data_IF_593086411571
#
_entry.id   IF_593086411571
#
_cell.length_a   1.000
_cell.length_b   1.000
_cell.length_c   1.000
_cell.angle_alpha   90.00
_cell.angle_beta   90.00
_cell.angle_gamma   90.00
#
_symmetry.space_group_name_H-M   'P 1'
#
loop_
_entity.id
_entity.type
_entity.pdbx_description
1 polymer ?
#
# COMPACT_ATOMS: atom_id res chain seq x y z
N UNK A 1 4.60 -4.78 27.97
CA UNK A 1 5.19 -3.97 26.44
C UNK A 1 5.27 -2.57 25.72
N UNK A 2 4.24 -1.63 26.53
CA UNK A 2 3.88 -0.16 26.31
C UNK A 2 5.49 0.38 26.95
N UNK A 3 6.26 0.04 27.86
CA UNK A 3 7.22 0.38 28.20
C UNK A 3 8.75 0.46 27.65
N UNK A 4 8.80 -1.13 26.60
CA UNK A 4 9.62 -0.85 26.01
C UNK A 4 10.01 -0.24 24.88
N UNK A 5 8.48 0.17 24.33
CA UNK A 5 7.68 1.07 23.19
C UNK A 5 8.27 2.47 23.56
N UNK A 6 8.55 2.94 24.60
CA UNK A 6 8.65 4.42 25.06
C UNK A 6 10.15 4.93 25.15
N UNK A 7 11.11 3.71 25.45
CA UNK A 7 12.46 3.66 25.66
C UNK A 7 13.09 3.58 24.55
N UNK A 8 12.34 2.92 23.13
CA UNK A 8 12.72 2.44 21.68
C UNK A 8 12.58 4.36 21.17
N UNK A 9 11.26 4.74 21.90
CA UNK A 9 10.81 6.16 21.16
C UNK A 9 11.47 7.08 21.37
N UNK A 10 11.93 7.22 22.94
CA UNK A 10 12.82 7.97 23.47
C UNK A 10 14.21 8.60 22.54
N UNK A 11 14.96 6.83 22.59
CA UNK A 11 16.11 6.98 22.40
C UNK A 11 15.85 6.76 20.12
N UNK A 12 15.10 6.96 19.82
CA UNK A 12 14.75 6.87 18.46
C UNK A 12 14.49 8.48 18.25
N UNK A 13 13.76 9.71 18.94
CA UNK A 13 13.86 10.41 19.10
C UNK A 13 15.25 11.51 19.01
N UNK A 14 16.31 10.84 20.20
CA UNK A 14 17.36 11.35 20.34
C UNK A 14 18.59 11.06 19.41
N UNK A 15 18.68 9.74 18.39
CA UNK A 15 19.31 9.44 17.36
C UNK A 15 18.64 9.95 16.43
N UNK A 16 17.48 10.44 15.67
CA UNK A 16 17.26 11.73 15.05
C UNK A 16 17.01 13.16 15.23
N UNK A 17 17.24 13.23 16.37
CA UNK A 17 18.22 14.75 16.50
C UNK A 17 19.84 14.75 15.84
N UNK A 18 20.46 13.82 16.30
CA UNK A 18 22.03 13.54 16.03
C UNK A 18 21.64 13.66 14.24
N UNK A 19 21.04 12.44 13.53
CA UNK A 19 21.07 12.02 12.08
C UNK A 19 20.17 13.68 11.12
N UNK A 20 19.19 13.88 11.79
CA UNK A 20 19.05 15.34 10.70
C UNK A 20 19.00 16.20 11.47
N UNK A 21 19.52 16.38 12.79
CA UNK A 21 20.03 17.43 13.18
C UNK A 21 18.65 18.32 14.63
N UNK A 22 19.37 18.81 15.20
CA UNK A 22 18.66 18.58 16.56
C UNK A 22 16.77 19.79 16.21
N UNK A 23 16.75 20.58 15.34
CA UNK A 23 15.88 21.56 15.05
C UNK A 23 15.09 21.15 13.92
N UNK A 24 15.32 19.62 13.66
CA UNK A 24 14.39 19.10 12.14
C UNK A 24 12.83 18.37 12.71
N UNK A 25 11.94 19.62 11.88
CA UNK A 25 10.83 19.37 12.21
C UNK A 25 10.83 17.94 11.39
N UNK A 26 10.20 17.06 12.16
CA UNK A 26 9.69 15.11 11.92
C UNK A 26 8.42 15.10 12.77
N UNK A 27 7.82 14.22 11.93
CA UNK A 27 6.93 13.39 12.91
C UNK A 27 7.16 11.57 13.20
N UNK A 28 7.41 11.29 14.16
CA UNK A 28 8.23 9.86 14.55
C UNK A 28 7.23 9.44 14.77
N UNK A 29 6.39 7.89 14.42
CA UNK A 29 5.10 7.46 14.27
C UNK A 29 5.98 5.96 14.62
N UNK A 30 5.80 5.36 15.68
CA UNK A 30 5.63 3.76 15.70
C UNK A 30 4.30 3.30 15.10
N UNK A 31 4.65 2.80 14.33
CA UNK A 31 3.36 1.46 13.58
C UNK A 31 2.34 1.07 14.50
N UNK A 32 2.71 0.71 15.25
CA UNK A 32 1.78 0.04 16.43
C UNK A 32 0.85 1.23 17.04
N UNK A 33 0.96 2.05 16.92
CA UNK A 33 0.53 3.24 17.39
C UNK A 33 0.03 4.31 16.40
N UNK A 34 -0.47 3.55 15.44
CA UNK A 34 -0.87 4.14 14.00
C UNK A 34 -2.25 5.07 13.96
N UNK A 35 -3.17 4.19 14.73
CA UNK A 35 -4.49 4.25 15.14
C UNK A 35 -4.59 5.54 15.74
N UNK A 36 -3.99 6.24 16.99
CA UNK A 36 -4.17 7.19 17.95
C UNK A 36 -2.99 8.41 16.81
N UNK A 37 -2.07 8.25 16.17
CA UNK A 37 -1.67 9.45 15.11
C UNK A 37 -2.11 9.34 13.96
N UNK A 38 -3.00 8.63 13.26
CA UNK A 38 -3.60 9.06 12.22
C UNK A 38 -3.83 10.62 11.67
N UNK A 39 -5.07 10.80 12.82
CA UNK A 39 -5.06 12.38 12.37
C UNK A 39 -4.43 13.37 12.24
N UNK A 40 -3.02 13.41 13.63
CA UNK A 40 -1.85 13.91 13.13
C UNK A 40 -1.05 13.90 11.96
N UNK A 41 -1.11 12.60 11.12
CA UNK A 41 -0.60 12.06 10.21
C UNK A 41 -1.03 12.73 9.28
N UNK A 42 -2.26 12.85 8.87
CA UNK A 42 -3.21 13.77 7.86
C UNK A 42 -2.98 14.81 7.88
N UNK A 43 -2.77 15.57 9.13
CA UNK A 43 -2.67 17.29 9.29
C UNK A 43 -1.22 17.51 9.16
N UNK A 44 -0.33 16.64 9.17
CA UNK A 44 1.42 16.97 9.06
C UNK A 44 2.00 17.55 7.84
N UNK A 45 2.24 18.77 7.93
CA UNK A 45 2.99 19.60 6.97
C UNK A 45 4.42 19.16 6.57
N UNK A 46 5.08 18.19 8.06
CA UNK A 46 6.26 17.75 8.12
C UNK A 46 6.60 16.71 7.31
N UNK A 47 7.96 16.14 7.15
CA UNK A 47 8.13 14.48 7.21
C UNK A 47 7.82 13.73 7.79
N UNK A 48 6.93 12.87 8.00
CA UNK A 48 6.73 11.62 8.89
C UNK A 48 7.58 10.13 8.39
N UNK A 49 8.29 9.90 9.63
CA UNK A 49 8.81 8.68 9.32
C UNK A 49 8.58 7.71 10.41
N UNK A 50 7.48 6.65 9.98
CA UNK A 50 7.27 5.48 10.46
C UNK A 50 8.40 4.55 10.91
N UNK A 51 8.44 3.98 11.84
CA UNK A 51 9.69 2.54 11.91
C UNK A 51 8.40 1.43 13.15
N UNK A 52 9.26 0.67 12.71
CA UNK A 52 8.48 -0.89 13.04
C UNK A 52 9.53 -1.95 13.19
N UNK A 53 9.03 -3.08 13.88
CA UNK A 53 9.68 -4.50 14.11
C UNK A 53 9.53 -5.53 12.93
N UNK A 54 8.16 -5.01 12.03
CA UNK A 54 7.97 -5.85 11.39
C UNK A 54 8.89 -5.26 10.03
N UNK A 55 8.69 -6.29 8.75
CA UNK A 55 9.39 -5.80 7.85
C UNK A 55 7.95 -5.19 6.90
N UNK A 56 8.06 -4.20 5.34
CA UNK A 56 7.27 -3.33 5.16
C UNK A 56 6.41 -3.97 4.51
N UNK A 57 7.18 -5.33 3.56
CA UNK A 57 5.97 -6.10 3.18
C UNK A 57 5.30 -7.14 4.10
N UNK A 58 5.75 -7.24 4.91
CA UNK A 58 4.69 -7.85 5.62
C UNK A 58 3.87 -7.55 6.38
N UNK A 59 3.73 -6.31 6.34
CA UNK A 59 2.77 -5.15 7.25
C UNK A 59 1.63 -4.62 5.82
N UNK A 60 2.26 -4.49 4.60
CA UNK A 60 1.21 -4.74 3.16
C UNK A 60 0.46 -5.88 3.58
N UNK A 61 1.03 -7.34 3.68
CA UNK A 61 0.55 -8.37 3.19
C UNK A 61 -0.62 -8.72 4.30
N UNK A 62 0.09 -8.36 5.09
CA UNK A 62 -1.33 -7.93 6.70
C UNK A 62 -2.13 -7.16 6.36
N UNK A 63 -2.35 -6.08 5.07
CA UNK A 63 -2.96 -5.22 5.37
C UNK A 63 -3.04 -3.99 6.18
N UNK A 64 -2.40 -3.92 6.72
CA UNK A 64 -1.32 -3.01 7.84
C UNK A 64 -2.18 -1.43 7.78
N UNK A 65 -3.03 -1.07 8.06
CA UNK A 65 -3.77 0.44 8.35
C UNK A 65 -2.36 1.54 7.92
N UNK A 66 -1.67 1.15 8.31
CA UNK A 66 -0.08 2.33 8.11
C UNK A 66 0.59 1.87 6.82
N UNK A 67 0.55 0.45 6.27
CA UNK A 67 1.53 0.42 5.42
C UNK A 67 1.24 1.70 4.24
N UNK A 68 0.10 1.66 3.27
CA UNK A 68 -0.25 2.65 2.56
C UNK A 68 0.59 3.99 2.98
N UNK A 69 0.25 4.46 3.81
CA UNK A 69 0.75 5.61 3.97
C UNK A 69 2.66 5.80 4.28
N UNK A 70 2.79 4.78 4.05
CA UNK A 70 4.81 5.13 3.41
C UNK A 70 4.92 5.35 2.31
N UNK A 71 4.24 5.31 1.71
CA UNK A 71 3.91 5.63 -0.20
C UNK A 71 3.62 6.81 -0.23
N UNK A 72 3.16 7.60 1.07
CA UNK A 72 3.25 9.43 0.51
C UNK A 72 4.42 10.12 0.05
N UNK A 73 4.29 10.85 -0.58
CA UNK A 73 5.49 12.13 -0.61
C UNK A 73 6.08 12.41 0.48
N UNK A 74 5.27 12.35 1.40
CA UNK A 74 6.19 13.19 2.65
C UNK A 74 6.43 11.83 3.93
N UNK A 75 6.17 10.92 3.26
CA UNK A 75 6.87 9.50 4.21
C UNK A 75 7.71 8.71 4.21
N UNK A 76 8.17 7.50 5.49
CA UNK A 76 9.33 6.87 5.14
C UNK A 76 8.46 6.07 5.92
N UNK A 77 9.12 4.60 5.92
CA UNK A 77 9.20 3.36 6.70
C UNK A 77 10.06 3.11 7.02
N UNK A 78 10.48 2.55 8.20
CA UNK A 78 12.08 1.81 8.57
C UNK A 78 11.70 0.85 9.55
N UNK A 79 12.49 -0.50 8.90
CA UNK A 79 12.44 -1.56 10.10
C UNK A 79 13.80 -1.33 11.15
N UNK A 80 13.14 -1.66 12.66
CA UNK A 80 14.16 -1.56 13.23
C UNK A 80 14.88 -3.00 13.39
N UNK A 81 16.12 -3.09 13.22
CA UNK A 81 17.07 -1.95 13.45
C UNK A 81 17.55 -1.82 11.78
N UNK A 82 17.57 -0.14 11.88
CA UNK A 82 18.13 0.22 10.68
C UNK A 82 19.47 1.41 11.29
N UNK A 83 19.57 2.03 10.13
CA UNK A 83 21.39 2.40 10.06
C UNK A 83 20.69 4.10 9.91
N UNK A 84 21.13 5.05 11.16
CA UNK A 84 20.99 6.74 10.84
C UNK A 84 21.22 7.33 9.49
N UNK A 85 22.34 6.55 8.81
CA UNK A 85 22.44 7.19 7.45
C UNK A 85 21.14 7.01 6.32
N UNK A 86 20.66 5.90 6.47
CA UNK A 86 19.35 5.70 5.58
C UNK A 86 17.84 6.53 6.14
N UNK A 87 17.91 6.95 7.42
CA UNK A 87 16.53 8.09 7.11
C UNK A 87 17.25 9.31 7.05
N UNK A 88 18.86 9.90 7.35
CA UNK A 88 19.09 11.18 6.83
C UNK A 88 19.04 11.26 5.04
N UNK A 89 19.75 10.06 4.31
CA UNK A 89 19.25 9.91 3.34
C UNK A 89 17.88 10.52 2.75
N UNK A 90 16.72 9.73 3.47
CA UNK A 90 15.39 9.65 3.22
C UNK A 90 14.56 11.20 3.22
N UNK A 91 14.69 11.32 4.50
CA UNK A 91 14.61 12.60 4.94
C UNK A 91 15.13 13.89 4.17
N UNK A 92 16.42 13.65 3.24
CA UNK A 92 16.47 14.87 2.68
C UNK A 92 15.80 14.85 1.11
N UNK A 93 15.70 13.59 0.55
CA UNK A 93 14.50 13.54 -0.22
C UNK A 93 13.50 14.11 -0.05
N UNK A 94 12.76 13.74 0.83
CA UNK A 94 11.86 14.10 1.38
C UNK A 94 11.46 15.98 1.24
N UNK A 95 12.28 16.24 2.09
CA UNK A 95 12.30 17.88 2.07
C UNK A 95 12.65 18.51 0.43
N UNK A 96 13.42 17.89 -0.50
CA UNK A 96 13.83 18.45 -1.59
C UNK A 96 12.69 17.55 -2.68
N UNK A 97 11.61 16.95 -2.02
CA UNK A 97 10.55 16.61 -2.85
C UNK A 97 11.20 15.58 -4.01
N UNK A 98 12.21 15.02 -3.54
CA UNK A 98 12.19 14.12 -4.59
C UNK A 98 11.98 12.36 -4.33
N UNK A 99 11.48 12.65 -3.39
CA UNK A 99 10.35 11.24 -2.96
C UNK A 99 8.64 11.65 -3.52
N UNK A 100 8.91 9.81 -4.43
CA UNK A 100 7.88 9.95 -5.17
C UNK A 100 6.67 9.45 -4.41
N UNK A 101 5.65 9.75 -4.63
CA UNK A 101 4.33 8.88 -4.31
C UNK A 101 4.15 7.90 -5.25
N UNK A 102 3.34 7.04 -4.32
CA UNK A 102 2.61 5.33 -5.37
C UNK A 102 1.40 5.54 -4.91
N UNK A 103 0.75 6.20 -5.80
CA UNK A 103 -0.74 6.21 -5.62
C UNK A 103 -1.78 4.70 -5.93
N UNK A 104 -0.96 3.88 -6.47
CA UNK A 104 -1.45 2.57 -6.69
C UNK A 104 -1.29 2.19 -5.44
N UNK A 105 0.03 1.99 -4.26
CA UNK A 105 -0.26 1.37 -3.15
C UNK A 105 -1.39 2.32 -1.89
N UNK A 106 -1.51 3.72 -1.97
CA UNK A 106 -2.61 4.34 -1.79
C UNK A 106 -3.80 3.78 -1.64
N UNK A 107 -4.04 3.75 -3.06
CA UNK A 107 -5.39 2.89 -3.38
C UNK A 107 -5.69 1.55 -2.81
N UNK A 108 -4.84 0.56 -3.37
CA UNK A 108 -4.78 -0.70 -2.68
C UNK A 108 -5.32 -0.45 -0.90
N UNK A 109 -4.29 0.42 -0.39
CA UNK A 109 -4.75 0.60 1.02
C UNK A 109 -6.20 1.07 1.32
N UNK A 110 -6.98 2.04 0.59
CA UNK A 110 -7.98 2.74 0.36
C UNK A 110 -9.38 1.39 0.41
N UNK A 111 -8.46 0.07 -0.78
CA UNK A 111 -9.79 -0.87 -0.76
C UNK A 111 -9.88 -1.73 0.18
N UNK A 112 -8.48 -2.11 1.02
CA UNK A 112 -8.25 -2.96 2.08
C UNK A 112 -8.89 -2.29 3.57
N UNK A 113 -8.77 -0.85 3.78
CA UNK A 113 -9.67 -0.42 4.76
C UNK A 113 -11.35 -0.42 4.39
N UNK A 114 -11.79 -0.38 3.36
CA UNK A 114 -13.52 -0.90 2.98
C UNK A 114 -13.59 -2.03 3.33
N UNK A 115 -12.99 -2.83 2.56
CA UNK A 115 -12.97 -4.41 2.87
C UNK A 115 -13.18 -4.56 4.44
N UNK A 116 -12.10 -3.76 5.09
CA UNK A 116 -12.24 -4.40 6.35
C UNK A 116 -13.29 -3.78 7.38
N UNK A 117 -13.71 -2.52 6.92
CA UNK A 117 -15.00 -1.97 7.23
C UNK A 117 -16.32 -2.57 7.12
N UNK A 118 -16.30 -3.10 5.69
CA UNK A 118 -17.55 -4.12 5.12
C UNK A 118 -17.58 -4.92 6.82
N UNK A 119 -16.73 -6.07 7.22
CA UNK A 119 -16.51 -7.00 8.33
C UNK A 119 -16.98 -6.62 9.25
N UNK A 120 -16.51 -5.45 9.88
CA UNK A 120 -16.76 -4.78 10.99
C UNK A 120 -18.07 -4.59 10.90
N UNK A 121 -18.81 -3.69 10.02
CA UNK A 121 -20.09 -3.28 10.19
C UNK A 121 -21.33 -4.57 9.84
N UNK A 122 -20.55 -5.71 9.16
CA UNK A 122 -21.44 -6.98 9.55
C UNK A 122 -21.65 -7.79 11.15
N UNK A 123 -20.32 -7.30 11.99
CA UNK A 123 -20.04 -8.12 12.84
C UNK A 123 -21.52 -6.82 13.62
N UNK A 124 -21.23 -5.46 13.90
CA UNK A 124 -21.55 -4.43 14.78
C UNK A 124 -23.18 -4.15 14.71
N UNK A 125 -23.41 -4.89 13.13
CA UNK A 125 -25.12 -4.30 13.01
C UNK A 125 -26.38 -5.29 12.98
N UNK A 126 -26.00 -5.71 14.00
CA UNK A 126 -27.08 -6.96 14.79
C UNK A 126 -28.04 -6.80 15.67
N UNK A 127 -29.06 -7.61 15.68
CA UNK A 127 -30.23 -6.76 16.62
C UNK A 127 -30.04 -6.79 17.87
N UNK A 128 -30.30 -5.73 18.69
CA UNK A 128 -29.68 -5.22 20.62
C UNK A 128 -28.55 -5.34 20.54
N UNK A 129 -27.16 -5.34 19.97
CA UNK A 129 -25.98 -4.81 19.96
C UNK A 129 -25.78 -3.57 19.87
N UNK A 130 -25.14 -3.32 21.15
CA UNK A 130 -24.68 -1.98 21.23
C UNK A 130 -23.74 -1.46 19.92
N UNK A 131 -23.99 -0.34 19.38
CA UNK A 131 -22.94 0.12 18.28
C UNK A 131 -24.24 0.00 17.15
N UNK A 132 -25.16 -0.50 17.05
CA UNK A 132 -25.85 -1.08 15.40
C UNK A 132 -26.44 0.26 14.65
N UNK A 133 -27.23 1.02 15.72
CA UNK A 133 -27.32 2.66 15.26
C UNK A 133 -26.15 3.21 14.50
N UNK A 134 -24.92 3.53 14.76
CA UNK A 134 -23.76 4.24 14.44
C UNK A 134 -22.98 3.28 13.25
N UNK A 135 -23.41 1.81 13.48
CA UNK A 135 -23.08 1.05 12.75
C UNK A 135 -23.73 1.56 10.83
N UNK A 136 -25.47 1.63 11.05
CA UNK A 136 -26.35 1.88 10.37
C UNK A 136 -25.96 3.29 9.91
N UNK A 137 -25.51 4.33 10.20
CA UNK A 137 -24.85 5.73 9.68
C UNK A 137 -23.99 5.61 9.34
N UNK A 138 -22.87 4.70 9.95
CA UNK A 138 -21.38 4.40 9.11
C UNK A 138 -21.94 3.67 7.51
N UNK A 139 -22.54 2.73 7.39
CA UNK A 139 -23.05 1.98 6.02
C UNK A 139 -23.69 3.25 5.40
N UNK A 140 -24.64 3.98 5.38
CA UNK A 140 -25.04 4.86 4.54
C UNK A 140 -23.86 6.56 4.41
N UNK A 141 -23.19 6.26 5.28
CA UNK A 141 -22.35 7.34 5.09
C UNK A 141 -21.27 7.04 4.14
N UNK A 142 -20.69 5.36 3.91
CA UNK A 142 -19.31 5.47 3.40
C UNK A 142 -19.78 4.30 2.42
N UNK A 143 -21.11 3.61 2.31
CA UNK A 143 -21.56 2.80 1.10
C UNK A 143 -22.89 3.18 0.55
N UNK A 144 -23.50 4.12 0.56
CA UNK A 144 -25.34 4.85 0.43
C UNK A 144 -26.31 3.22 0.46
N UNK A 145 -25.91 2.55 1.63
CA UNK A 145 -26.81 1.42 2.20
C UNK A 145 -27.31 1.87 3.20
N UNK A 146 -28.84 2.17 3.25
CA UNK A 146 -29.50 2.16 3.74
C UNK A 146 -31.49 1.55 4.03
N UNK A 147 -31.57 1.27 5.34
CA UNK A 147 -32.96 0.39 5.23
C UNK A 147 -33.15 -0.20 7.15
N UNK A 148 -33.84 -1.30 7.15
CA UNK A 148 -33.46 -2.36 8.22
C UNK A 148 -32.74 -2.74 8.32
N UNK A 149 -32.11 -3.37 9.43
CA UNK A 149 -31.06 -4.20 9.72
C UNK A 149 -30.87 -5.05 8.63
N UNK A 150 -31.88 -5.84 8.43
CA UNK A 150 -31.99 -7.59 7.44
C UNK A 150 -31.33 -7.06 6.92
N UNK A 151 -32.08 -5.67 5.64
CA UNK A 151 -31.84 -5.25 4.57
C UNK A 151 -30.04 -4.46 4.43
N UNK A 152 -29.66 -3.67 4.74
CA UNK A 152 -28.36 -3.22 5.23
C UNK A 152 -26.96 -4.71 5.36
N UNK A 153 -27.64 -5.24 6.26
CA UNK A 153 -26.74 -6.49 6.57
C UNK A 153 -26.92 -7.20 4.83
N UNK A 154 -27.58 -7.46 4.61
CA UNK A 154 -27.73 -8.38 2.81
C UNK A 154 -26.84 -7.66 2.17
N UNK A 155 -26.96 -6.18 2.30
CA UNK A 155 -26.41 -5.60 1.02
C UNK A 155 -24.66 -5.59 1.39
N UNK A 156 -24.54 -5.22 2.21
CA UNK A 156 -22.99 -5.53 2.80
C UNK A 156 -22.89 -6.82 2.70
N UNK A 157 -23.36 -7.53 3.30
CA UNK A 157 -23.05 -9.18 2.96
C UNK A 157 -22.65 -9.60 1.17
N UNK A 158 -23.63 -9.09 0.40
CA UNK A 158 -23.43 -8.89 -1.15
C UNK A 158 -22.40 -8.17 -1.17
N UNK A 159 -22.05 -7.05 -0.87
CA UNK A 159 -20.42 -6.35 -0.89
C UNK A 159 -19.58 -7.43 -0.68
N UNK A 160 -19.45 -8.06 0.52
CA UNK A 160 -18.41 -8.74 1.01
C UNK A 160 -18.21 -10.02 0.40
N UNK A 161 -19.32 -10.62 -0.52
CA UNK A 161 -19.54 -12.32 -0.98
C UNK A 161 -19.25 -12.16 -2.63
N UNK A 162 -19.29 -10.87 -3.37
CA UNK A 162 -18.99 -10.51 -4.65
C UNK A 162 -17.63 -10.64 -4.65
N UNK A 163 -17.33 -11.24 -6.14
CA UNK A 163 -15.70 -11.21 -6.36
C UNK A 163 -15.20 -10.22 -6.71
N UNK A 164 -14.02 -10.20 -7.36
CA UNK A 164 -12.66 -9.68 -7.05
C UNK A 164 -12.70 -8.62 -7.65
N UNK A 165 -13.69 -8.70 -9.06
CA UNK A 165 -14.11 -7.44 -9.75
C UNK A 165 -14.54 -6.09 -8.34
N UNK A 166 -15.78 -5.89 -7.85
CA UNK A 166 -15.95 -5.13 -7.12
C UNK A 166 -14.93 -4.88 -5.89
N UNK A 167 -14.41 -5.50 -5.40
CA UNK A 167 -13.10 -5.29 -4.56
C UNK A 167 -11.50 -5.28 -5.07
N UNK A 168 -11.89 -5.00 -6.64
CA UNK A 168 -10.44 -4.03 -7.29
C UNK A 168 -10.47 -2.92 -7.11
N UNK A 169 -9.08 -1.75 -7.23
CA UNK A 169 -9.39 -0.23 -6.99
C UNK A 169 -10.17 0.43 -7.78
N UNK A 170 -10.64 -0.41 -9.20
CA UNK A 170 -11.41 0.12 -10.21
C UNK A 170 -12.83 1.18 -9.48
N UNK A 171 -13.49 0.49 -8.35
CA UNK A 171 -14.16 1.25 -7.55
C UNK A 171 -14.04 2.48 -6.95
N UNK A 172 -12.28 2.42 -6.97
CA UNK A 172 -12.31 3.79 -6.10
C UNK A 172 -12.09 4.81 -7.29
N UNK A 173 -10.94 4.49 -8.15
CA UNK A 173 -10.74 5.00 -9.53
C UNK A 173 -11.30 5.58 -10.62
N UNK A 174 -12.46 4.98 -10.75
CA UNK A 174 -13.76 5.34 -11.84
C UNK A 174 -12.85 4.64 -13.06
N UNK A 175 -13.10 5.34 -13.88
CA UNK A 175 -11.98 5.62 -15.43
C UNK A 175 -10.48 6.33 -15.38
N UNK A 176 -10.20 7.19 -14.30
CA UNK A 176 -8.93 7.15 -13.90
C UNK A 176 -7.56 6.58 -14.09
N UNK A 177 -6.77 7.14 -14.67
CA UNK A 177 -5.75 6.05 -15.13
C UNK A 177 -4.44 6.41 -13.67
N UNK A 178 -4.06 5.08 -13.21
CA UNK A 178 -3.32 4.89 -12.28
C UNK A 178 -1.92 5.40 -12.33
N UNK A 179 -1.27 6.34 -12.29
CA UNK A 179 -0.04 6.72 -13.06
C UNK A 179 1.12 5.65 -12.36
N UNK A 180 2.15 5.32 -12.59
CA UNK A 180 3.06 4.32 -12.49
C UNK A 180 3.44 3.40 -12.91
N UNK A 181 4.77 2.36 -12.80
CA UNK A 181 5.22 1.48 -14.07
C UNK A 181 4.76 0.19 -13.18
N UNK A 182 4.06 -0.59 -13.64
CA UNK A 182 3.64 -1.98 -13.15
C UNK A 182 4.23 -2.69 -13.71
N UNK A 183 5.39 -3.98 -13.16
CA UNK A 183 6.04 -4.86 -13.66
C UNK A 183 5.67 -6.09 -13.36
N UNK A 184 5.18 -6.97 -14.23
CA UNK A 184 5.32 -8.19 -13.78
C UNK A 184 6.53 -9.12 -13.09
N UNK A 185 6.43 -10.22 -12.45
CA UNK A 185 7.65 -10.57 -12.15
C UNK A 185 8.01 -11.90 -13.15
N UNK A 186 6.89 -13.05 -12.37
CA UNK A 186 7.23 -14.41 -13.49
C UNK A 186 7.18 -14.27 -15.21
N UNK A 187 8.45 -14.12 -15.68
CA UNK A 187 8.74 -14.80 -17.07
C UNK A 187 9.06 -12.75 -17.48
N UNK A 188 9.46 -12.00 -16.68
CA UNK A 188 8.94 -10.85 -16.89
C UNK A 188 10.55 -10.80 -16.33
N UNK A 189 10.49 -10.03 -14.85
CA UNK A 189 11.33 -9.09 -13.96
C UNK A 189 12.48 -10.78 -13.41
N UNK A 190 11.59 -12.22 -13.41
CA UNK A 190 12.48 -13.13 -13.12
C UNK A 190 12.13 -14.23 -14.56
N UNK A 191 13.01 -14.58 -14.91
CA UNK A 191 13.30 -15.56 -15.87
C UNK A 191 13.78 -16.70 -15.81
N UNK A 192 13.20 -18.00 -15.67
CA UNK A 192 14.29 -19.32 -15.45
C UNK A 192 14.80 -19.00 -13.74
N UNK A 193 14.05 -18.59 -12.92
CA UNK A 193 14.16 -18.19 -11.68
C UNK A 193 15.87 -18.02 -11.86
N UNK A 194 16.08 -16.48 -12.45
CA UNK A 194 16.70 -15.59 -12.26
C UNK A 194 16.87 -14.36 -12.85
N UNK A 195 17.42 -12.89 -12.47
CA UNK A 195 16.43 -11.82 -12.32
C UNK A 195 17.02 -11.33 -14.05
N UNK A 196 15.94 -10.78 -14.26
CA UNK A 196 16.45 -9.78 -15.59
C UNK A 196 17.46 -8.49 -15.79
N UNK A 197 18.76 -8.64 -15.72
CA UNK A 197 19.09 -7.25 -15.37
C UNK A 197 18.98 -6.54 -16.56
N UNK A 198 18.38 -6.66 -17.50
CA UNK A 198 18.18 -5.34 -18.40
C UNK A 198 16.70 -4.92 -17.52
N UNK A 199 15.25 -5.94 -17.49
CA UNK A 199 14.15 -5.20 -16.93
C UNK A 199 14.83 -4.13 -15.56
N UNK A 200 15.42 -4.89 -14.64
CA UNK A 200 15.75 -4.06 -13.52
C UNK A 200 16.22 -2.96 -13.55
N UNK A 201 17.05 -2.44 -14.44
CA UNK A 201 17.88 -1.66 -14.81
C UNK A 201 17.21 -0.51 -15.77
N UNK A 202 15.79 -0.95 -16.61
CA UNK A 202 14.43 0.22 -16.58
C UNK A 202 14.01 0.25 -15.73
N UNK A 203 13.52 -0.53 -14.54
CA UNK A 203 12.70 -0.50 -13.47
C UNK A 203 13.28 0.67 -12.54
N UNK A 204 14.76 0.49 -12.43
CA UNK A 204 15.61 1.78 -11.79
C UNK A 204 15.60 3.02 -12.48
N UNK A 205 15.57 3.24 -13.49
CA UNK A 205 15.64 4.08 -14.60
C UNK A 205 13.80 4.95 -13.95
N UNK A 206 12.90 4.34 -14.29
CA UNK A 206 11.54 4.85 -14.10
C UNK A 206 11.17 5.14 -12.73
N UNK A 207 12.26 4.56 -11.77
CA UNK A 207 11.77 4.79 -10.53
C UNK A 207 12.50 6.07 -9.76
N UNK A 208 13.61 6.52 -10.57
CA UNK A 208 13.89 8.06 -10.77
C UNK A 208 12.73 9.43 -10.77
N UNK A 209 11.44 8.96 -11.79
CA UNK A 209 10.43 9.85 -11.87
C UNK A 209 9.11 9.28 -11.73
N UNK A 210 9.07 7.58 -12.06
CA UNK A 210 7.40 7.30 -11.45
C UNK A 210 7.58 6.18 -10.71
N UNK A 211 6.60 6.33 -9.91
CA UNK A 211 6.77 5.14 -9.06
C UNK A 211 6.57 3.62 -9.65
N UNK A 212 6.82 3.02 -9.15
CA UNK A 212 7.27 1.45 -9.46
C UNK A 212 6.50 0.48 -9.10
N UNK A 213 6.18 -0.20 -9.27
CA UNK A 213 5.13 -1.41 -8.53
C UNK A 213 5.45 -3.00 -9.49
N UNK A 214 5.71 -4.11 -8.67
CA UNK A 214 5.97 -5.41 -8.86
C UNK A 214 4.70 -6.23 -9.04
N UNK A 215 3.92 -6.49 -9.99
CA UNK A 215 3.25 -7.19 -10.09
C UNK A 215 3.32 -8.96 -9.98
N UNK A 216 1.61 -10.00 -9.87
CA UNK A 216 2.64 -11.21 -9.81
C UNK A 216 0.97 -11.23 -9.75
N UNK A 217 0.48 -12.35 -11.04
CA UNK A 217 -0.39 -13.48 -11.71
C UNK A 217 -0.42 -14.08 -10.35
N UNK A 218 0.40 -14.85 -9.31
CA UNK A 218 0.54 -15.88 -8.86
C UNK A 218 0.75 -15.91 -7.62
N UNK A 219 1.47 -16.73 -6.72
CA UNK A 219 1.56 -16.47 -5.08
C UNK A 219 2.41 -15.19 -4.59
N UNK A 220 1.99 -14.44 -4.01
CA UNK A 220 2.76 -13.04 -3.74
C UNK A 220 3.82 -14.14 -2.52
N UNK A 221 3.74 -14.70 -1.57
CA UNK A 221 4.81 -15.07 -0.77
C UNK A 221 5.61 -16.23 -1.78
N UNK A 222 5.88 -16.35 -2.88
CA UNK A 222 6.53 -17.23 -3.72
C UNK A 222 7.43 -16.30 -4.53
N UNK A 223 7.00 -15.12 -4.89
CA UNK A 223 7.39 -14.14 -5.28
C UNK A 223 8.01 -13.23 -4.28
N UNK A 224 7.68 -12.80 -3.17
CA UNK A 224 8.73 -12.03 -2.51
C UNK A 224 10.15 -13.08 -2.10
N UNK A 225 9.58 -14.46 -1.86
CA UNK A 225 10.74 -15.46 -1.43
C UNK A 225 11.73 -15.38 -2.84
N UNK A 226 11.66 -15.02 -4.01
CA UNK A 226 12.41 -14.88 -5.14
C UNK A 226 12.87 -13.58 -5.53
N UNK A 227 12.13 -12.68 -5.23
CA UNK A 227 12.96 -11.17 -4.72
C UNK A 227 13.69 -10.95 -4.05
N UNK A 228 13.56 -11.17 -2.92
CA UNK A 228 14.60 -11.67 -1.41
C UNK A 228 15.85 -12.11 -2.39
N UNK A 229 15.29 -13.29 -2.51
CA UNK A 229 16.72 -14.09 -3.20
C UNK A 229 17.62 -13.42 -3.70
N UNK A 230 17.08 -12.67 -4.43
CA UNK A 230 18.22 -11.99 -5.62
C UNK A 230 18.40 -10.65 -5.06
N UNK A 231 17.75 -9.86 -4.05
CA UNK A 231 18.07 -8.53 -3.24
C UNK A 231 17.14 -7.38 -3.68
N UNK A 232 16.14 -8.11 -4.55
CA UNK A 232 15.22 -6.59 -4.21
C UNK A 232 13.85 -6.42 -3.61
N UNK A 233 14.21 -5.50 -2.90
CA UNK A 233 13.21 -5.47 -1.71
C UNK A 233 12.57 -3.52 -2.03
N UNK A 234 13.58 -3.17 -2.61
CA UNK A 234 13.05 -1.45 -3.02
C UNK A 234 11.69 -1.17 -3.65
N UNK A 235 10.71 -2.11 -4.05
CA UNK A 235 9.60 -2.00 -4.94
C UNK A 235 8.22 -2.64 -4.11
N UNK A 236 7.17 -2.24 -3.98
CA UNK A 236 6.37 -2.81 -3.17
C UNK A 236 5.91 -4.09 -4.28
N UNK A 237 5.68 -5.16 -3.88
CA UNK A 237 5.07 -6.25 -4.07
C UNK A 237 3.06 -6.19 -4.24
N UNK A 238 2.31 -6.39 -5.43
CA UNK A 238 1.03 -6.52 -4.88
C UNK A 238 0.54 -7.96 -6.58
N UNK A 239 -0.74 -8.12 -6.36
CA UNK A 239 -1.34 -8.81 -7.02
C UNK A 239 -2.11 -8.16 -7.98
N UNK A 240 -2.11 -8.67 -9.41
CA UNK A 240 -2.89 -7.96 -10.44
C UNK A 240 -4.00 -8.15 -10.15
N UNK A 241 -4.43 -9.17 -9.69
CA UNK A 241 -5.99 -9.02 -9.29
C UNK A 241 -6.49 -7.58 -8.43
N UNK A 242 -5.44 -7.49 -7.83
CA UNK A 242 -5.91 -6.02 -6.78
C UNK A 242 -6.11 -4.80 -8.18
N UNK A 243 -5.82 -5.17 -8.90
CA UNK A 243 -6.02 -3.77 -10.05
C UNK A 243 -6.98 -4.47 -10.84
N UNK A 244 -8.08 -5.12 -11.28
CA UNK A 244 -8.90 -6.02 -12.25
C UNK A 244 -9.95 -4.98 -12.56
N UNK A 245 -10.05 -4.72 -13.90
CA UNK A 245 -10.87 -3.36 -14.72
C UNK A 245 -9.95 -1.69 -14.52
N UNK A 246 -8.96 -1.82 -13.64
CA UNK A 246 -8.51 -0.76 -13.71
C UNK A 246 -7.84 0.09 -14.82
N UNK A 247 -7.51 1.47 -15.13
CA UNK A 247 -6.68 1.79 -15.81
C UNK A 247 -5.42 2.32 -15.75
N UNK A 248 -4.12 2.11 -16.37
CA UNK A 248 -3.12 2.14 -15.88
C UNK A 248 -2.19 2.62 -16.52
N UNK A 249 -0.92 3.59 -16.44
CA UNK A 249 0.13 4.23 -16.91
C UNK A 249 1.14 3.79 -18.04
N UNK A 250 2.06 2.53 -17.27
CA UNK A 250 2.68 1.56 -17.84
C UNK A 250 2.60 -0.01 -17.67
N UNK A 251 2.23 -0.82 -18.03
CA UNK A 251 2.71 -2.28 -17.91
C UNK A 251 3.99 -2.68 -18.44
N UNK A 252 4.56 -3.82 -17.65
CA UNK A 252 5.89 -4.32 -18.47
C UNK A 252 5.78 -5.68 -17.87
N UNK A 253 5.15 -6.42 -19.17
CA UNK A 253 4.73 -7.99 -19.02
C UNK A 253 5.66 -8.83 -20.38
N UNK A 254 5.57 -10.02 -19.84
CA UNK A 254 5.92 -11.05 -21.03
C UNK A 254 4.77 -11.81 -22.04
N UNK A 255 3.46 -11.70 -21.66
CA UNK A 255 2.23 -12.11 -22.08
C UNK A 255 1.94 -10.97 -23.35
N UNK A 256 1.69 -11.30 -24.17
CA UNK A 256 1.14 -10.56 -25.22
C UNK A 256 -0.24 -9.17 -24.75
N UNK A 257 -0.15 -7.94 -25.18
CA UNK A 257 -1.12 -7.05 -24.19
C UNK A 257 -2.57 -7.60 -24.58
N UNK A 258 -2.69 -8.12 -25.77
CA UNK A 258 -4.46 -8.76 -25.98
C UNK A 258 -4.92 -9.64 -25.07
N UNK A 259 -3.93 -10.15 -25.01
CA UNK A 259 -3.95 -11.46 -23.67
C UNK A 259 -3.84 -11.40 -22.22
N UNK A 260 -3.07 -10.14 -21.80
CA UNK A 260 -3.21 -9.53 -20.59
C UNK A 260 -4.29 -9.06 -20.95
N UNK A 261 -4.95 -8.10 -21.18
CA UNK A 261 -5.99 -7.59 -21.06
C UNK A 261 -7.16 -8.31 -20.65
N UNK A 262 -7.23 -9.60 -21.66
CA UNK A 262 -8.10 -10.48 -21.64
C UNK A 262 -7.88 -11.43 -20.16
N UNK A 263 -6.88 -11.58 -19.87
CA UNK A 263 -7.14 -12.17 -18.37
C UNK A 263 -6.95 -11.30 -17.30
N UNK A 264 -6.52 -10.29 -17.49
CA UNK A 264 -6.38 -9.18 -15.90
C UNK A 264 -7.44 -8.32 -16.28
N UNK A 265 -7.75 -8.02 -16.71
CA UNK A 265 -8.82 -6.74 -17.77
C UNK A 265 -8.47 -5.77 -17.41
N UNK A 266 -6.95 -5.51 -17.01
CA UNK A 266 -6.37 -3.84 -16.88
C UNK A 266 -6.16 -3.52 -18.03
N UNK A 267 -6.16 -1.81 -18.42
CA UNK A 267 -6.21 -1.32 -19.40
C UNK A 267 -4.75 -0.38 -19.45
N UNK A 268 -3.79 -0.78 -19.90
CA UNK A 268 -2.67 0.19 -20.06
C UNK A 268 -2.98 1.18 -20.78
N UNK A 269 -1.91 2.58 -20.69
CA UNK A 269 -1.68 3.81 -21.22
C UNK A 269 -0.46 3.09 -22.33
N UNK A 270 0.07 2.67 -21.82
CA UNK A 270 1.12 2.14 -22.38
C UNK A 270 2.24 0.69 -22.22
N UNK A 271 1.94 -0.62 -22.89
CA UNK A 271 2.32 -2.09 -22.94
C UNK A 271 3.68 -1.78 -23.58
N UNK A 272 4.79 -2.51 -22.79
CA UNK A 272 5.77 -2.99 -23.04
C UNK A 272 6.28 -4.32 -22.95
N UNK A 273 6.26 -5.13 -23.73
CA UNK A 273 6.26 -6.72 -23.94
C UNK A 273 7.72 -6.75 -23.92
N UNK A 274 7.83 -8.19 -22.60
CA UNK A 274 9.42 -8.53 -22.15
C UNK A 274 9.80 -9.42 -23.51
#
# INVERSE_FOLDING_TARGET
MVEKTEAIKAALTRAMQVAIGEHADVLLVNVEDFAGAETEINAAACPVIFYGFYQESRLQKEKHPAAPYFYRKNTAYFTVPFRLEEIRVVYRDILAGRKIENPAMMLLGKRDAREKLILQLLHDILPGKYGCEQGLETARREFGISGTIEKVRYALAGLHAKQQVEKSVKTITGRTVIPGVFCDIEGTLIVGGKINASVLKKLREYAATKPVTLWTGGSLDEAEKELTKEGIIDFPLVSKYGFEGCHVEVVMDDLGEKEFKERYHIAPQKYIKI
#
